data_IF_246814024087
#
_entry.id   IF_246814024087
#
_cell.length_a   1.000
_cell.length_b   1.000
_cell.length_c   1.000
_cell.angle_alpha   90.00
_cell.angle_beta   90.00
_cell.angle_gamma   90.00
#
_symmetry.space_group_name_H-M   'P 1'
#
loop_
_entity.id
_entity.type
_entity.pdbx_description
1 polymer ?
#
# COMPACT_ATOMS: atom_id res chain seq x y z
N UNK A 1 16.13 -3.78 26.52
CA UNK A 1 17.12 -5.24 27.34
C UNK A 1 16.82 -4.99 28.79
N UNK A 2 17.60 -4.07 29.14
CA UNK A 2 17.05 -3.55 30.78
C UNK A 2 15.55 -3.98 31.54
N UNK A 3 14.67 -4.36 30.86
CA UNK A 3 13.73 -4.31 31.71
C UNK A 3 13.30 -5.97 31.64
N UNK A 4 14.10 -6.85 31.27
CA UNK A 4 13.74 -8.11 31.19
C UNK A 4 13.20 -8.69 32.23
N UNK A 5 13.47 -8.25 34.06
CA UNK A 5 13.90 -8.62 34.96
C UNK A 5 12.54 -8.09 35.97
N UNK A 6 12.47 -6.99 35.38
CA UNK A 6 11.76 -5.88 36.20
C UNK A 6 9.87 -6.35 36.44
N UNK A 7 9.15 -5.97 37.39
CA UNK A 7 7.68 -6.06 37.84
C UNK A 7 6.91 -5.10 36.97
N UNK A 8 5.80 -5.20 37.13
CA UNK A 8 4.58 -4.60 36.19
C UNK A 8 4.78 -2.88 36.41
N UNK A 9 4.51 -2.92 38.02
CA UNK A 9 4.47 -2.12 38.71
C UNK A 9 5.97 -0.89 37.91
N UNK A 10 6.71 -1.40 38.13
CA UNK A 10 8.08 -0.65 37.99
C UNK A 10 7.74 -0.08 36.32
N UNK A 11 7.64 -1.60 35.69
CA UNK A 11 7.67 -1.36 34.11
C UNK A 11 6.28 -0.46 33.79
N UNK A 12 5.12 -0.33 33.94
CA UNK A 12 4.15 0.53 34.15
C UNK A 12 4.65 2.25 34.85
N UNK A 13 5.47 2.23 35.77
CA UNK A 13 5.89 3.53 35.72
C UNK A 13 6.73 4.35 34.72
N UNK A 14 7.32 3.28 34.55
CA UNK A 14 8.93 4.11 33.33
C UNK A 14 7.52 4.13 32.28
N UNK A 15 6.95 3.34 31.40
CA UNK A 15 5.83 3.90 30.37
C UNK A 15 5.17 5.06 30.26
N UNK A 16 4.64 5.00 31.78
CA UNK A 16 4.09 6.61 31.49
C UNK A 16 5.28 7.58 31.15
N UNK A 17 6.46 7.77 31.64
CA UNK A 17 7.71 8.39 31.56
C UNK A 17 7.87 8.11 29.94
N UNK A 18 7.96 7.43 29.16
CA UNK A 18 8.61 6.63 28.03
C UNK A 18 7.64 7.20 26.76
N UNK A 19 6.18 6.81 27.61
CA UNK A 19 5.09 7.58 26.17
C UNK A 19 4.87 8.63 25.07
N UNK A 20 4.85 9.45 26.25
CA UNK A 20 5.71 11.15 25.41
C UNK A 20 6.31 11.52 24.88
N UNK A 21 7.45 10.73 24.87
CA UNK A 21 8.88 10.76 24.60
C UNK A 21 8.94 9.72 22.84
N UNK A 22 7.90 8.33 23.11
CA UNK A 22 7.65 7.90 21.79
C UNK A 22 7.04 9.09 20.72
N UNK A 23 6.03 9.26 21.96
CA UNK A 23 4.98 10.65 20.68
C UNK A 23 5.90 11.47 20.20
N UNK A 24 7.09 12.13 20.79
CA UNK A 24 7.64 13.16 20.69
C UNK A 24 8.64 12.84 19.44
N UNK A 25 9.51 11.65 19.64
CA UNK A 25 9.91 10.91 18.55
C UNK A 25 9.36 11.13 17.10
N UNK A 26 8.01 10.28 16.77
CA UNK A 26 7.56 10.66 15.33
C UNK A 26 7.38 11.51 14.95
N UNK A 27 7.33 12.86 15.89
CA UNK A 27 6.92 13.94 15.13
C UNK A 27 8.48 15.12 15.27
N UNK A 28 9.48 14.65 15.40
CA UNK A 28 10.42 14.94 15.54
C UNK A 28 11.41 14.20 14.26
N UNK A 29 10.87 13.22 14.04
CA UNK A 29 12.24 11.88 13.66
C UNK A 29 12.77 12.99 11.83
N UNK A 30 13.53 12.21 11.61
CA UNK A 30 14.48 12.98 10.19
C UNK A 30 15.08 11.74 9.53
N UNK A 31 15.12 12.02 8.34
CA UNK A 31 16.34 11.09 6.77
C UNK A 31 17.31 10.14 7.96
N UNK A 32 17.99 11.06 8.49
CA UNK A 32 19.48 10.60 9.50
C UNK A 32 18.87 9.83 10.31
N UNK A 33 18.16 9.61 11.10
CA UNK A 33 17.67 9.46 12.23
C UNK A 33 16.92 8.19 12.09
N UNK A 34 16.10 7.92 10.87
CA UNK A 34 15.15 6.92 10.54
C UNK A 34 15.40 5.30 10.42
N UNK A 35 16.82 5.49 10.03
CA UNK A 35 17.45 3.84 9.99
C UNK A 35 18.03 3.72 11.62
N UNK A 36 18.29 4.28 11.90
CA UNK A 36 19.19 3.72 13.17
C UNK A 36 17.57 3.59 14.47
N UNK A 37 16.54 4.30 14.08
CA UNK A 37 15.76 4.12 14.77
C UNK A 37 14.79 2.68 14.25
N UNK A 38 14.60 2.69 13.14
CA UNK A 38 14.21 1.22 12.34
C UNK A 38 15.56 0.24 12.83
N UNK A 39 16.20 0.30 13.00
CA UNK A 39 17.07 -1.12 13.20
C UNK A 39 17.01 -1.34 14.55
N UNK A 40 16.86 -0.05 15.99
CA UNK A 40 16.81 -0.19 16.91
C UNK A 40 15.55 -1.07 17.67
N UNK A 41 14.35 -0.75 16.90
CA UNK A 41 13.36 -1.27 16.93
C UNK A 41 13.49 -2.69 16.99
N UNK A 42 13.82 -2.81 15.51
CA UNK A 42 13.81 -4.55 15.10
C UNK A 42 14.13 -5.49 16.27
N UNK A 43 15.20 -4.46 16.60
CA UNK A 43 16.23 -5.42 17.60
C UNK A 43 15.77 -5.57 18.55
N UNK A 44 14.84 -3.97 19.21
CA UNK A 44 14.15 -4.34 20.19
C UNK A 44 12.92 -5.47 20.76
N UNK A 45 12.24 -5.45 19.37
CA UNK A 45 11.02 -6.13 19.25
C UNK A 45 11.30 -7.57 18.72
N UNK A 46 12.33 -7.57 17.39
CA UNK A 46 12.87 -9.28 17.37
C UNK A 46 13.44 -10.34 18.63
N UNK A 47 14.22 -9.56 19.08
CA UNK A 47 15.05 -10.32 19.99
C UNK A 47 14.48 -11.13 21.39
N UNK A 48 12.79 -10.03 21.27
CA UNK A 48 12.02 -10.63 23.05
C UNK A 48 10.87 -10.94 22.22
N UNK A 49 10.23 -11.73 23.75
CA UNK A 49 8.75 -11.44 23.45
C UNK A 49 7.56 -10.55 23.45
N UNK A 50 6.98 -10.17 22.34
CA UNK A 50 6.83 -8.53 21.94
C UNK A 50 4.92 -8.42 23.15
N UNK A 51 4.28 -9.61 23.53
CA UNK A 51 3.85 -9.36 25.02
C UNK A 51 4.24 -8.22 26.16
N UNK A 52 6.16 -8.53 26.11
CA UNK A 52 6.50 -7.37 27.18
C UNK A 52 6.84 -6.43 26.62
N UNK A 53 6.79 -6.02 25.27
CA UNK A 53 6.86 -4.35 25.10
C UNK A 53 5.32 -3.46 24.66
N UNK A 54 4.15 -4.53 25.06
CA UNK A 54 3.04 -4.29 24.15
C UNK A 54 2.68 -2.48 24.56
N UNK A 55 3.31 -2.05 25.57
CA UNK A 55 2.98 -0.32 25.71
C UNK A 55 3.74 0.45 24.75
N UNK A 56 4.86 0.03 23.84
CA UNK A 56 5.91 0.46 23.21
C UNK A 56 4.59 0.40 21.63
N UNK A 57 4.20 -0.82 21.57
CA UNK A 57 3.56 -1.72 20.29
C UNK A 57 2.07 -0.41 20.17
N UNK A 58 1.58 -0.21 21.56
CA UNK A 58 0.63 0.51 21.09
C UNK A 58 0.95 1.87 21.25
N UNK A 59 1.90 2.29 21.99
CA UNK A 59 1.81 4.09 21.98
C UNK A 59 2.39 3.92 20.10
N UNK A 60 3.48 2.91 19.49
CA UNK A 60 3.75 3.63 17.89
C UNK A 60 2.84 3.15 17.41
N UNK A 61 1.17 2.56 17.80
CA UNK A 61 -0.35 1.88 16.73
C UNK A 61 -0.91 3.17 16.90
N UNK A 62 -0.96 4.06 18.25
CA UNK A 62 -1.28 5.31 18.17
C UNK A 62 -0.69 6.17 17.53
N UNK A 63 0.48 6.31 17.58
CA UNK A 63 1.45 7.29 16.27
C UNK A 63 0.76 7.44 15.22
N UNK A 64 0.93 5.86 14.83
CA UNK A 64 0.55 5.63 13.28
C UNK A 64 -0.95 6.15 12.86
N UNK A 65 -2.02 5.85 13.57
CA UNK A 65 -3.14 6.33 13.30
C UNK A 65 -3.58 7.98 13.70
N UNK A 66 -2.67 8.82 14.20
CA UNK A 66 -2.64 10.43 14.60
C UNK A 66 -2.05 10.92 12.93
N UNK A 67 -3.15 11.95 12.94
CA UNK A 67 -2.39 13.08 11.66
C UNK A 67 -0.60 13.21 11.83
N UNK A 68 -0.01 13.04 10.74
CA UNK A 68 1.69 13.17 11.10
C UNK A 68 1.85 14.64 10.10
N UNK A 69 2.80 15.64 10.85
CA UNK A 69 3.46 16.83 10.30
C UNK A 69 3.54 16.97 8.56
N UNK A 70 3.51 15.36 8.09
CA UNK A 70 4.36 15.40 6.44
C UNK A 70 3.88 13.86 6.08
N UNK A 71 3.31 13.38 4.76
CA UNK A 71 3.69 12.62 4.10
C UNK A 71 4.45 11.54 4.80
N UNK A 72 5.93 12.53 4.65
CA UNK A 72 6.86 10.70 4.86
C UNK A 72 7.06 10.65 6.58
N UNK A 73 6.70 11.64 7.49
CA UNK A 73 6.07 11.20 8.51
C UNK A 73 4.93 9.96 8.64
N UNK A 74 3.83 10.33 8.05
CA UNK A 74 2.94 8.76 7.69
C UNK A 74 3.92 7.90 7.08
N UNK A 75 4.18 7.89 6.60
CA UNK A 75 5.09 6.75 6.08
C UNK A 75 5.55 5.89 6.42
N UNK A 76 6.60 6.90 7.37
CA UNK A 76 8.09 6.47 8.29
C UNK A 76 6.94 5.47 9.11
N UNK A 77 5.95 6.29 10.04
CA UNK A 77 4.73 5.57 11.08
C UNK A 77 4.18 4.67 10.71
N UNK A 78 3.75 4.53 9.70
CA UNK A 78 3.70 2.70 9.01
C UNK A 78 4.34 1.73 8.75
N UNK A 79 5.82 2.04 8.53
CA UNK A 79 6.99 1.50 8.88
C UNK A 79 7.58 1.05 9.63
N UNK A 80 7.52 1.69 10.60
CA UNK A 80 8.24 1.52 12.00
C UNK A 80 8.36 0.43 12.85
N UNK A 81 6.71 -0.31 12.90
CA UNK A 81 6.33 -1.60 13.13
C UNK A 81 6.43 -2.48 12.19
N UNK A 82 7.52 -3.15 12.32
CA UNK A 82 7.57 -4.22 11.32
C UNK A 82 6.49 -5.42 11.42
N UNK A 83 6.41 -5.48 12.84
CA UNK A 83 5.68 -6.99 13.23
C UNK A 83 5.30 -8.30 12.18
N UNK A 84 6.27 -8.47 11.88
CA UNK A 84 6.65 -9.44 10.77
C UNK A 84 6.76 -10.94 11.15
N UNK A 85 6.04 -11.11 12.23
CA UNK A 85 6.28 -12.70 12.71
C UNK A 85 5.28 -13.25 13.12
N UNK A 86 4.90 -14.68 13.25
CA UNK A 86 3.98 -15.21 13.47
C UNK A 86 3.68 -14.95 14.46
N UNK A 87 3.92 -14.56 15.52
CA UNK A 87 3.42 -14.11 17.20
C UNK A 87 2.62 -12.72 16.94
N UNK A 88 2.91 -11.92 16.28
CA UNK A 88 2.26 -10.84 15.95
C UNK A 88 1.62 -10.11 15.08
N UNK A 89 0.55 -11.25 14.64
CA UNK A 89 -0.90 -11.08 13.76
C UNK A 89 -1.83 -9.99 14.40
N UNK A 90 -2.56 -10.38 15.66
CA UNK A 90 -2.94 -9.22 15.47
C UNK A 90 -2.82 -7.78 15.66
N UNK A 91 -1.08 -7.28 15.78
CA UNK A 91 -0.49 -6.30 15.49
C UNK A 91 -0.20 -5.97 14.01
N UNK A 92 -0.06 -6.79 12.80
CA UNK A 92 0.18 -7.09 11.98
C UNK A 92 -0.97 -6.23 11.06
N UNK A 93 -2.71 -7.12 11.75
CA UNK A 93 -3.95 -6.51 11.44
C UNK A 93 -3.81 -5.02 11.76
N UNK A 94 -4.07 -5.01 12.61
CA UNK A 94 -4.28 -3.53 13.04
C UNK A 94 -3.34 -2.00 12.42
N UNK A 95 -2.12 -2.32 11.91
CA UNK A 95 -0.98 -1.83 10.84
C UNK A 95 -1.89 -1.76 9.68
N UNK A 96 -2.18 -2.96 8.92
CA UNK A 96 -2.99 -2.73 8.13
C UNK A 96 -4.33 -2.09 7.77
N UNK A 97 -5.35 -2.41 8.83
CA UNK A 97 -6.64 -1.37 9.31
C UNK A 97 -6.27 0.19 8.93
N UNK A 98 -5.27 -0.05 9.95
CA UNK A 98 -4.89 1.81 9.89
C UNK A 98 -4.04 2.58 8.96
N UNK A 99 -3.08 1.43 8.14
CA UNK A 99 -2.59 1.99 6.52
C UNK A 99 -3.65 2.09 5.59
N UNK A 100 -4.61 1.08 5.37
CA UNK A 100 -5.86 1.21 5.13
C UNK A 100 -7.01 2.36 4.81
N UNK A 101 -7.02 2.39 5.96
CA UNK A 101 -8.31 3.92 6.51
C UNK A 101 -7.61 5.31 6.20
N UNK A 102 -5.76 5.25 6.12
CA UNK A 102 -5.22 6.25 5.49
C UNK A 102 -5.54 6.66 3.95
N UNK A 103 -5.72 5.23 3.09
CA UNK A 103 -5.20 5.28 1.65
C UNK A 103 -6.15 6.12 1.17
N UNK A 104 -7.09 6.50 1.25
CA UNK A 104 -8.08 7.37 0.33
C UNK A 104 -7.49 8.87 0.23
N UNK A 105 -6.54 9.23 1.40
CA UNK A 105 -5.93 10.66 1.38
C UNK A 105 -4.52 10.91 1.00
N UNK A 106 -3.91 9.36 0.51
CA UNK A 106 -2.56 9.10 -0.03
C UNK A 106 -2.21 9.88 -1.65
N UNK A 107 -2.66 11.25 -1.57
CA UNK A 107 -2.19 12.00 -2.68
C UNK A 107 -0.86 11.62 -2.99
N UNK A 108 0.13 11.56 -2.63
CA UNK A 108 1.39 11.79 -2.69
C UNK A 108 2.41 10.00 -2.58
N UNK A 109 3.37 9.91 -3.61
CA UNK A 109 3.43 8.55 -3.53
C UNK A 109 4.30 8.16 -2.54
N UNK A 110 5.22 9.10 -1.70
CA UNK A 110 5.60 8.57 -0.07
C UNK A 110 4.54 8.06 0.48
N UNK A 111 3.67 8.67 0.67
CA UNK A 111 2.57 7.96 1.38
C UNK A 111 2.18 6.35 1.08
N UNK A 112 1.58 6.44 -0.54
CA UNK A 112 1.39 5.03 -1.10
C UNK A 112 2.05 4.35 -1.04
N UNK A 113 3.57 4.23 -0.96
CA UNK A 113 4.70 3.29 -0.75
C UNK A 113 4.71 3.03 0.77
N UNK A 114 4.60 3.96 1.49
CA UNK A 114 4.93 3.58 3.42
C UNK A 114 3.47 2.35 3.43
N UNK A 115 2.40 2.87 2.86
CA UNK A 115 1.25 2.11 2.75
C UNK A 115 1.24 0.37 1.88
N UNK A 116 1.52 1.12 0.80
CA UNK A 116 2.05 -0.41 0.20
C UNK A 116 2.79 -1.81 1.01
N UNK A 117 3.72 -0.82 1.90
CA UNK A 117 4.99 -1.90 2.77
C UNK A 117 4.47 -2.40 3.74
N UNK A 118 3.12 -1.40 4.13
CA UNK A 118 2.54 -1.65 5.80
C UNK A 118 1.53 -3.19 5.27
N UNK A 119 0.83 -3.15 4.03
CA UNK A 119 0.14 -3.72 3.65
C UNK A 119 1.00 -4.82 3.44
N UNK A 120 1.95 -5.34 2.33
CA UNK A 120 2.89 -5.96 2.04
C UNK A 120 3.78 -7.42 2.99
N UNK A 121 3.61 -6.37 4.10
CA UNK A 121 4.59 -7.29 5.23
C UNK A 121 4.14 -8.43 5.99
N UNK A 122 2.17 -8.61 5.73
CA UNK A 122 1.62 -9.73 5.88
C UNK A 122 1.93 -10.91 5.22
N UNK A 123 2.57 -10.71 3.63
CA UNK A 123 2.86 -11.89 2.84
C UNK A 123 4.02 -12.74 3.61
N UNK A 124 4.89 -11.59 4.12
CA UNK A 124 6.37 -12.27 4.76
C UNK A 124 5.78 -13.52 6.33
N UNK A 125 5.05 -13.17 6.60
CA UNK A 125 4.33 -14.07 7.81
C UNK A 125 3.47 -14.70 6.83
N UNK A 126 2.74 -14.54 6.23
CA UNK A 126 2.17 -16.04 5.35
C UNK A 126 3.11 -17.20 5.07
N UNK A 127 3.98 -16.53 4.59
CA UNK A 127 5.46 -17.20 3.77
C UNK A 127 5.66 -18.04 4.44
N UNK A 128 6.61 -16.83 5.38
CA UNK A 128 6.94 -17.57 6.83
C UNK A 128 5.97 -19.03 7.26
N UNK A 129 4.95 -19.44 7.26
CA UNK A 129 4.06 -20.11 7.73
C UNK A 129 3.73 -21.09 6.73
N UNK A 130 3.79 -21.03 5.24
CA UNK A 130 3.09 -21.91 4.09
C UNK A 130 3.36 -23.25 4.61
N UNK A 131 3.87 -23.50 5.27
CA UNK A 131 4.14 -25.33 5.97
C UNK A 131 2.89 -25.74 7.04
N UNK A 132 2.70 -24.75 7.74
CA UNK A 132 1.75 -24.40 8.77
C UNK A 132 0.35 -24.46 8.14
N UNK A 133 -0.76 -25.58 8.67
CA UNK A 133 -2.24 -25.21 8.89
C UNK A 133 -2.58 -24.50 9.63
N UNK A 134 -3.44 -23.41 8.86
CA UNK A 134 -3.85 -22.74 9.93
C UNK A 134 -5.25 -23.51 10.71
N UNK A 135 -5.57 -24.32 10.36
CA UNK A 135 -7.00 -24.93 10.79
C UNK A 135 -7.08 -25.01 11.93
N UNK A 136 -8.20 -24.48 12.49
CA UNK A 136 -8.44 -24.38 14.23
C UNK A 136 -7.72 -23.03 14.94
N UNK A 137 -7.07 -22.09 14.34
CA UNK A 137 -6.28 -21.04 15.21
C UNK A 137 -8.06 -20.31 15.53
N UNK A 138 -7.53 -19.92 16.34
CA UNK A 138 -8.89 -18.83 16.92
C UNK A 138 -8.85 -17.55 16.06
N UNK A 139 -9.82 -16.96 15.64
CA UNK A 139 -10.43 -15.45 14.07
C UNK A 139 -9.00 -14.83 14.73
N UNK A 140 -8.52 -13.94 15.78
CA UNK A 140 -7.84 -13.12 15.90
C UNK A 140 -6.59 -13.32 15.68
N UNK A 141 -6.01 -14.34 15.37
CA UNK A 141 -4.67 -14.88 15.00
C UNK A 141 -4.79 -15.02 13.46
N UNK A 142 -6.05 -15.15 12.73
CA UNK A 142 -6.48 -15.44 11.18
C UNK A 142 -5.42 -14.44 10.77
N UNK A 143 -4.55 -14.54 9.32
CA UNK A 143 -4.18 -13.36 8.80
C UNK A 143 -4.44 -13.32 7.23
N UNK A 144 -5.08 -12.04 7.20
CA UNK A 144 -5.64 -11.91 5.74
C UNK A 144 -4.39 -12.37 4.90
N UNK A 145 -4.71 -13.21 3.27
CA UNK A 145 -4.32 -13.24 2.88
C UNK A 145 -4.00 -12.54 1.27
N UNK A 146 -3.09 -12.44 0.42
CA UNK A 146 -3.07 -11.27 -0.71
C UNK A 146 -4.14 -11.11 -1.56
N UNK A 147 -5.14 -12.24 -1.86
CA UNK A 147 -6.20 -12.11 -2.24
C UNK A 147 -7.46 -11.27 -1.84
N UNK A 148 -7.53 -11.24 -0.54
CA UNK A 148 -8.44 -10.89 0.55
C UNK A 148 -7.80 -9.15 -0.25
N UNK A 149 -6.77 -8.62 0.24
CA UNK A 149 -6.46 -7.30 -0.27
C UNK A 149 -6.85 -6.68 -1.43
N UNK A 150 -6.16 -7.94 -2.53
CA UNK A 150 -6.80 -7.82 -4.15
C UNK A 150 -7.95 -7.45 -3.87
N UNK A 151 -8.95 -8.00 -3.67
CA UNK A 151 -10.79 -8.13 -3.50
C UNK A 151 -10.91 -6.55 -2.79
N UNK A 152 -9.58 -6.38 -1.87
CA UNK A 152 -10.38 -5.55 -0.95
C UNK A 152 -9.97 -3.81 -2.20
N UNK A 153 -8.84 -3.90 -2.68
CA UNK A 153 -8.42 -2.91 -3.80
C UNK A 153 -9.59 -3.39 -4.88
N UNK A 154 -9.93 -4.16 -5.75
CA UNK A 154 -10.76 -4.42 -6.45
C UNK A 154 -12.08 -3.48 -6.36
N UNK A 155 -12.69 -3.65 -5.16
CA UNK A 155 -13.64 -2.59 -4.63
C UNK A 155 -14.05 -1.39 -4.28
N UNK A 156 -12.69 -0.93 -4.12
CA UNK A 156 -12.36 0.66 -4.44
C UNK A 156 -11.91 1.09 -5.37
N UNK A 157 -11.63 0.39 -6.82
CA UNK A 157 -11.01 0.99 -7.68
C UNK A 157 -12.27 1.35 -8.59
N UNK A 158 -13.76 1.50 -8.38
CA UNK A 158 -14.54 2.00 -9.16
C UNK A 158 -14.70 1.70 -10.56
N UNK A 159 -15.43 2.72 -11.64
CA UNK A 159 -15.42 2.30 -12.85
C UNK A 159 -13.78 2.51 -13.33
N UNK A 160 -13.27 2.80 -12.78
CA UNK A 160 -11.30 3.14 -13.63
C UNK A 160 -10.63 2.07 -13.71
N UNK A 161 -11.60 0.58 -12.76
CA UNK A 161 -11.21 -0.46 -13.34
C UNK A 161 -11.89 -1.51 -13.58
N UNK A 162 -13.20 -1.50 -13.01
CA UNK A 162 -14.72 -2.09 -13.23
C UNK A 162 -15.06 -2.35 -13.95
N UNK A 163 -15.01 -1.49 -15.12
CA UNK A 163 -15.66 -1.06 -16.50
C UNK A 163 -15.14 -2.49 -17.67
N UNK A 164 -13.76 -2.21 -17.30
CA UNK A 164 -12.37 -3.04 -18.47
C UNK A 164 -12.86 -4.69 -17.96
N UNK A 165 -13.20 -5.07 -16.52
CA UNK A 165 -12.97 -6.75 -16.32
C UNK A 165 -14.46 -7.25 -17.01
N UNK A 166 -15.22 -6.72 -18.19
CA UNK A 166 -16.68 -6.81 -18.67
C UNK A 166 -17.10 -6.02 -19.53
N UNK A 167 -17.37 -6.24 -20.52
CA UNK A 167 -17.92 -4.95 -21.60
C UNK A 167 -17.39 -4.35 -22.52
N UNK A 168 -17.15 -4.35 -23.87
CA UNK A 168 -16.78 -3.01 -24.37
C UNK A 168 -17.37 -2.21 -24.24
N UNK A 169 -16.10 -1.20 -24.22
CA UNK A 169 -16.77 0.50 -24.06
C UNK A 169 -15.96 1.54 -24.86
N UNK A 170 -16.55 1.38 -25.99
CA UNK A 170 -15.96 1.97 -27.03
C UNK A 170 -16.67 3.22 -26.62
N UNK A 171 -15.91 4.67 -26.42
CA UNK A 171 -16.07 6.25 -26.22
C UNK A 171 -14.88 7.09 -26.23
N UNK A 172 -14.03 7.09 -27.11
CA UNK A 172 -13.67 8.58 -27.30
C UNK A 172 -14.49 9.70 -26.48
N UNK A 173 -14.11 10.25 -25.65
CA UNK A 173 -14.11 11.26 -25.19
C UNK A 173 -13.66 12.54 -26.03
N UNK A 174 -13.92 13.04 -27.64
CA UNK A 174 -13.86 14.23 -27.89
C UNK A 174 -14.42 15.42 -26.74
N UNK A 175 -13.37 16.30 -26.51
CA UNK A 175 -13.60 17.44 -26.28
C UNK A 175 -12.76 18.47 -27.32
N UNK A 176 -13.56 18.87 -27.79
CA UNK A 176 -13.70 20.24 -28.66
C UNK A 176 -13.28 21.78 -28.12
N UNK A 177 -12.07 21.84 -27.37
CA UNK A 177 -11.64 23.51 -27.49
C UNK A 177 -11.42 24.37 -28.33
N UNK A 178 -12.45 25.08 -28.97
CA UNK A 178 -11.71 25.65 -29.92
C UNK A 178 -11.62 27.46 -28.81
N UNK A 179 -10.53 27.92 -29.41
CA UNK A 179 -9.81 28.92 -28.74
C UNK A 179 -10.10 30.02 -29.93
N UNK A 180 -10.61 31.29 -29.12
CA UNK A 180 -10.41 32.43 -29.74
C UNK A 180 -9.99 33.14 -28.25
N UNK A 181 -8.60 33.73 -28.49
CA UNK A 181 -8.10 35.12 -28.04
C UNK A 181 -7.34 35.42 -26.96
N UNK A 182 -6.21 35.45 -27.31
CA UNK A 182 -5.35 36.38 -25.85
C UNK A 182 -5.72 37.13 -25.18
N UNK A 183 -5.62 37.38 -23.86
CA UNK A 183 -5.12 38.74 -23.23
C UNK A 183 -4.89 38.25 -22.28
N UNK A 184 -3.98 38.03 -21.20
CA UNK A 184 -3.21 38.80 -20.31
C UNK A 184 -3.88 39.35 -18.90
N UNK A 185 -4.78 38.48 -18.17
CA UNK A 185 -4.99 39.27 -16.98
C UNK A 185 -5.05 38.59 -15.95
N UNK A 186 -4.77 38.38 -14.54
CA UNK A 186 -4.94 38.02 -13.12
C UNK A 186 -4.65 36.68 -12.98
N UNK A 187 -3.73 36.67 -12.48
CA UNK A 187 -2.72 35.41 -11.66
C UNK A 187 -3.85 35.00 -10.20
N UNK A 188 -4.07 36.58 -9.93
CA UNK A 188 -4.67 36.37 -8.36
C UNK A 188 -6.44 35.09 -8.53
N UNK A 189 -6.90 35.51 -10.19
CA UNK A 189 -8.34 34.82 -10.31
C UNK A 189 -7.86 32.98 -10.03
N UNK A 190 -6.94 33.14 -11.04
CA UNK A 190 -6.48 31.44 -11.16
C UNK A 190 -5.79 31.46 -9.68
N UNK A 191 -5.38 31.76 -8.86
CA UNK A 191 -5.09 31.49 -7.21
C UNK A 191 -6.07 31.27 -6.52
N UNK A 192 -7.43 32.33 -6.98
CA UNK A 192 -8.85 32.03 -6.04
C UNK A 192 -10.00 31.17 -7.05
N UNK A 193 -8.96 30.04 -7.99
CA UNK A 193 -9.97 29.23 -8.82
C UNK A 193 -9.00 27.69 -8.28
N UNK A 194 -7.98 28.16 -8.04
CA UNK A 194 -7.24 27.04 -7.83
C UNK A 194 -7.55 26.53 -6.18
N UNK A 195 -7.60 27.40 -5.74
CA UNK A 195 -8.09 27.39 -3.85
C UNK A 195 -9.64 27.05 -3.89
N UNK A 196 -10.85 27.78 -4.89
CA UNK A 196 -11.84 27.24 -4.65
C UNK A 196 -12.03 25.52 -5.61
N UNK A 197 -10.66 25.34 -6.25
CA UNK A 197 -10.75 23.30 -6.46
C UNK A 197 -10.36 22.55 -5.62
N UNK A 198 -10.54 22.84 -4.51
CA UNK A 198 -10.62 21.71 -3.62
C UNK A 198 -11.61 22.38 -2.30
N UNK A 199 -12.76 21.39 -1.90
CA UNK A 199 -12.77 19.87 -1.46
C UNK A 199 -14.11 19.12 -2.55
N UNK A 200 -14.37 18.79 -3.63
CA UNK A 200 -14.93 17.75 -4.34
C UNK A 200 -13.57 17.14 -4.71
N UNK A 201 -13.19 15.91 -4.17
CA UNK A 201 -12.68 14.70 -4.73
C UNK A 201 -13.56 14.32 -5.47
N UNK A 202 -13.34 13.84 -7.11
CA UNK A 202 -14.00 13.09 -7.40
C UNK A 202 -13.78 11.40 -7.21
N UNK A 203 -14.62 10.82 -7.67
CA UNK A 203 -14.31 9.52 -7.08
C UNK A 203 -13.12 9.24 -8.28
N UNK A 204 -12.98 9.58 -9.29
CA UNK A 204 -11.99 9.38 -10.64
C UNK A 204 -10.52 9.46 -9.49
N UNK A 205 -10.38 10.56 -8.63
CA UNK A 205 -9.53 10.56 -7.48
C UNK A 205 -9.07 9.67 -6.76
N UNK A 206 -9.78 9.40 -6.40
CA UNK A 206 -10.14 8.12 -4.90
C UNK A 206 -9.73 6.84 -5.78
N UNK A 207 -10.48 6.77 -7.04
CA UNK A 207 -10.05 5.39 -7.44
C UNK A 207 -8.54 5.21 -7.90
N UNK A 208 -8.22 5.98 -8.59
CA UNK A 208 -6.41 6.48 -8.75
C UNK A 208 -5.56 6.30 -8.14
N UNK A 209 -6.00 6.76 -6.20
CA UNK A 209 -4.88 6.59 -5.15
C UNK A 209 -4.99 5.33 -5.39
N UNK A 210 -5.91 3.95 -5.00
CA UNK A 210 -6.12 2.82 -5.30
C UNK A 210 -5.43 2.03 -5.71
N UNK A 211 -5.25 2.66 -7.37
CA UNK A 211 -5.03 1.73 -8.64
C UNK A 211 -3.69 2.00 -8.38
N UNK A 212 -2.72 3.21 -8.02
CA UNK A 212 -1.49 3.66 -8.05
C UNK A 212 -0.75 2.77 -6.51
N UNK A 213 -1.57 2.79 -5.76
CA UNK A 213 -1.06 2.19 -3.84
C UNK A 213 -1.05 0.41 -4.49
N UNK A 214 -2.28 0.20 -5.08
CA UNK A 214 -2.09 -1.59 -5.77
C UNK A 214 -0.73 -1.79 -6.54
N UNK A 215 -0.45 -0.74 -7.81
CA UNK A 215 0.75 -1.45 -8.62
C UNK A 215 1.83 -1.54 -7.53
N UNK A 216 1.95 -0.39 -6.46
CA UNK A 216 3.30 -0.36 -5.67
C UNK A 216 3.15 -1.54 -4.91
N UNK A 217 1.88 -1.59 -4.37
CA UNK A 217 1.77 -3.22 -3.40
C UNK A 217 2.28 -4.53 -4.22
N UNK A 218 2.20 -4.39 -5.32
CA UNK A 218 2.41 -5.92 -6.15
C UNK A 218 3.89 -5.59 -6.58
N UNK A 219 4.63 -4.47 -6.91
CA UNK A 219 5.84 -4.27 -7.24
C UNK A 219 6.63 -4.82 -5.88
N UNK A 220 6.16 -4.29 -4.50
CA UNK A 220 6.82 -4.67 -3.49
C UNK A 220 6.45 -6.02 -2.87
N UNK A 221 5.25 -6.94 -3.75
CA UNK A 221 5.17 -8.16 -3.22
C UNK A 221 5.96 -9.13 -3.92
N UNK A 222 6.15 -8.77 -5.49
CA UNK A 222 7.42 -9.39 -6.21
C UNK A 222 8.34 -9.41 -5.83
N UNK A 223 8.76 -7.98 -5.07
CA UNK A 223 10.61 -8.29 -4.95
C UNK A 223 11.04 -9.04 -3.51
N UNK A 224 10.00 -9.59 -2.84
CA UNK A 224 9.89 -10.23 -1.30
C UNK A 224 9.22 -11.53 -1.00
N UNK A 225 7.81 -11.60 -1.73
CA UNK A 225 7.38 -12.89 -1.63
C UNK A 225 7.69 -13.99 -2.62
N UNK A 226 7.65 -15.46 -1.81
CA UNK A 226 7.93 -16.37 -2.17
C UNK A 226 7.42 -17.46 -3.19
N UNK A 227 5.90 -17.10 -2.78
CA UNK A 227 4.60 -17.49 -3.67
C UNK A 227 4.44 -16.23 -5.12
N UNK A 228 4.46 -16.40 -6.15
CA UNK A 228 4.47 -15.75 -7.16
C UNK A 228 3.05 -15.71 -8.21
N UNK A 229 2.35 -16.41 -7.72
CA UNK A 229 0.64 -17.27 -8.45
C UNK A 229 -0.38 -17.27 -7.29
N UNK A 230 -1.42 -16.01 -7.43
CA UNK A 230 -2.75 -16.87 -6.79
C UNK A 230 -4.12 -16.45 -7.69
N UNK A 231 -5.12 -16.63 -7.03
CA UNK A 231 -6.10 -16.52 -8.25
C UNK A 231 -6.29 -15.14 -8.39
N UNK A 232 -6.26 -13.87 -7.32
CA UNK A 232 -6.65 -13.20 -7.70
C UNK A 232 -5.38 -12.52 -8.71
N UNK A 233 -3.99 -12.51 -8.46
CA UNK A 233 -3.21 -11.53 -9.22
C UNK A 233 -3.59 -12.45 -11.24
N UNK A 234 -3.97 -13.80 -10.83
CA UNK A 234 -4.48 -14.16 -12.49
C UNK A 234 -5.33 -13.83 -13.02
N UNK A 235 -6.78 -13.03 -12.20
CA UNK A 235 -7.49 -12.30 -12.69
C UNK A 235 -7.53 -10.91 -12.67
N UNK A 236 -6.37 -10.45 -12.28
CA UNK A 236 -5.67 -8.89 -12.55
C UNK A 236 -4.88 -8.84 -13.50
N UNK A 237 -4.25 -10.45 -13.99
CA UNK A 237 -3.20 -9.83 -15.16
C UNK A 237 -3.96 -8.95 -16.55
N UNK A 238 -4.96 -9.55 -17.00
CA UNK A 238 -5.59 -8.31 -18.42
C UNK A 238 -5.48 -7.54 -18.09
N UNK A 239 -6.30 -6.57 -17.08
CA UNK A 239 -5.91 -5.33 -16.71
C UNK A 239 -4.61 -4.79 -16.38
N UNK A 240 -4.17 -5.81 -16.19
CA UNK A 240 -2.70 -4.87 -15.84
C UNK A 240 -1.52 -5.19 -17.40
N UNK A 241 -2.02 -5.71 -18.38
CA UNK A 241 -1.59 -6.12 -19.62
C UNK A 241 -1.69 -4.85 -20.43
N UNK A 242 -3.44 -4.55 -20.07
CA UNK A 242 -3.74 -3.78 -20.80
C UNK A 242 -3.36 -2.23 -20.34
N UNK A 243 -3.03 -2.24 -18.90
CA UNK A 243 -1.94 -0.75 -19.30
C UNK A 243 -0.88 -0.86 -19.46
N UNK A 244 -0.10 -1.82 -19.68
CA UNK A 244 1.54 -2.39 -20.21
C UNK A 244 1.53 -1.76 -21.74
N UNK A 245 0.21 -1.78 -22.07
CA UNK A 245 0.15 -1.89 -23.84
C UNK A 245 -0.26 -1.08 -24.05
N UNK A 246 -1.07 0.19 -23.13
CA UNK A 246 -1.80 1.14 -24.04
C UNK A 246 -0.60 2.10 -24.90
N UNK A 247 -0.59 2.60 -26.14
CA UNK A 247 0.48 3.06 -26.57
C UNK A 247 0.19 4.81 -26.36
N UNK A 248 1.66 5.47 -26.66
CA UNK A 248 1.36 6.99 -26.30
C UNK A 248 0.38 7.72 -27.29
N UNK A 249 -0.92 6.96 -27.52
CA UNK A 249 -1.44 7.53 -28.92
C UNK A 249 -1.87 8.44 -27.99
N UNK A 250 -1.76 10.42 -28.74
CA UNK A 250 -2.37 11.57 -28.77
C UNK A 250 -1.29 12.33 -27.53
N UNK A 251 -0.30 12.67 -28.29
CA UNK A 251 -0.37 14.45 -27.93
C UNK A 251 -0.45 15.25 -26.72
N UNK A 252 0.51 15.77 -25.95
CA UNK A 252 0.70 16.86 -25.33
C UNK A 252 -0.38 17.24 -24.38
N UNK A 253 -0.97 16.58 -23.22
CA UNK A 253 -1.68 16.54 -22.29
C UNK A 253 -1.74 15.73 -20.87
N UNK A 254 -1.05 14.61 -21.08
CA UNK A 254 -1.77 14.00 -19.67
C UNK A 254 -0.53 13.22 -19.26
N UNK A 255 0.53 13.74 -18.48
CA UNK A 255 1.70 12.97 -17.90
C UNK A 255 1.01 12.29 -16.15
N UNK A 256 -0.42 12.27 -16.24
CA UNK A 256 -1.23 12.29 -14.78
C UNK A 256 -1.28 10.58 -14.60
N UNK A 257 -1.08 9.77 -15.58
CA UNK A 257 -0.96 8.23 -15.87
C UNK A 257 0.41 7.91 -16.06
N UNK A 258 1.32 8.43 -16.46
CA UNK A 258 2.42 7.96 -16.93
C UNK A 258 3.43 6.62 -15.69
N UNK A 259 2.87 7.17 -14.45
CA UNK A 259 3.37 6.36 -13.30
C UNK A 259 2.71 5.11 -13.21
N UNK A 260 1.58 5.17 -13.62
CA UNK A 260 0.32 3.50 -13.61
C UNK A 260 0.88 2.77 -15.32
N UNK A 261 1.30 3.57 -15.96
CA UNK A 261 1.82 2.64 -17.07
C UNK A 261 3.27 2.29 -16.91
N UNK A 262 4.02 2.86 -16.05
CA UNK A 262 5.54 2.27 -15.78
C UNK A 262 5.33 1.29 -14.81
N UNK A 263 4.11 1.10 -13.77
CA UNK A 263 4.12 -0.17 -12.93
C UNK A 263 3.59 -1.15 -13.51
N UNK A 264 2.89 -0.77 -14.89
CA UNK A 264 1.92 -2.34 -15.13
C UNK A 264 3.08 -3.20 -15.79
N UNK A 265 3.75 -1.79 -16.78
CA UNK A 265 4.89 -2.51 -17.78
C UNK A 265 5.97 -3.16 -17.16
N UNK A 266 6.53 -2.59 -16.16
CA UNK A 266 7.25 -3.24 -15.05
C UNK A 266 6.84 -4.56 -14.42
N UNK A 267 5.40 -5.06 -13.88
CA UNK A 267 4.77 -5.64 -13.31
C UNK A 267 4.65 -6.59 -14.35
N UNK A 268 4.44 -6.72 -15.50
CA UNK A 268 3.68 -7.74 -16.74
C UNK A 268 5.26 -8.09 -17.18
N UNK A 269 6.49 -7.17 -17.66
CA UNK A 269 7.39 -7.23 -18.60
C UNK A 269 8.63 -8.08 -17.93
N UNK A 270 9.06 -7.13 -16.61
CA UNK A 270 9.98 -7.87 -15.89
C UNK A 270 9.87 -9.19 -14.89
N UNK A 271 8.78 -8.05 -13.83
CA UNK A 271 8.16 -9.56 -12.85
C UNK A 271 7.50 -10.72 -13.46
N UNK A 272 6.44 -10.42 -14.10
CA UNK A 272 6.00 -11.57 -14.49
C UNK A 272 6.03 -12.42 -15.79
N UNK A 273 7.07 -12.19 -16.10
CA UNK A 273 7.74 -12.90 -17.75
C UNK A 273 8.30 -13.88 -17.21
N UNK A 274 9.10 -13.56 -15.99
CA UNK A 274 10.09 -14.32 -15.12
C UNK A 274 9.92 -15.33 -14.13
N UNK A 275 8.65 -15.45 -13.74
CA UNK A 275 8.08 -16.23 -12.83
C UNK A 275 7.81 -17.38 -12.91
N UNK A 276 8.34 -18.44 -12.07
CA UNK A 276 8.19 -19.46 -12.14
C UNK A 276 6.90 -20.10 -11.57
N UNK A 277 6.14 -20.37 -12.70
CA UNK A 277 4.57 -21.49 -12.72
C UNK A 277 4.67 -22.88 -12.02
N UNK A 278 4.04 -22.75 -10.66
CA UNK A 278 3.49 -24.00 -10.31
C UNK A 278 2.46 -25.04 -10.64
N UNK A 279 2.90 -26.20 -10.91
CA UNK A 279 2.16 -26.84 -11.73
C UNK A 279 0.04 -26.95 -11.22
N UNK A 280 -0.09 -25.96 -10.11
CA UNK A 280 -1.24 -26.04 -9.53
C UNK A 280 -2.06 -24.58 -10.45
N UNK A 281 -1.02 -23.90 -10.59
CA UNK A 281 -1.78 -22.45 -11.23
C UNK A 281 -1.48 -22.22 -13.28
N UNK A 282 -0.64 -23.35 -13.10
CA UNK A 282 0.09 -23.19 -14.39
C UNK A 282 -1.45 -23.08 -15.71
N UNK A 283 -2.44 -23.92 -15.87
CA UNK A 283 -3.08 -24.17 -16.85
C UNK A 283 -4.10 -22.78 -16.42
N UNK A 284 -4.08 -22.46 -15.58
CA UNK A 284 -5.27 -21.36 -15.00
C UNK A 284 -4.98 -20.04 -15.92
N UNK A 285 -3.21 -19.73 -15.43
CA UNK A 285 -2.56 -18.93 -15.90
C UNK A 285 -2.58 -18.52 -17.16
N UNK A 286 -2.20 -20.06 -18.01
CA UNK A 286 -2.17 -20.06 -19.60
C UNK A 286 -3.35 -19.68 -20.23
N UNK A 287 -4.33 -20.32 -19.64
CA UNK A 287 -5.93 -20.23 -20.53
C UNK A 287 -6.00 -18.58 -20.14
N UNK A 288 -5.79 -17.84 -19.09
CA UNK A 288 -5.91 -16.41 -19.20
C UNK A 288 -4.92 -16.01 -20.42
N UNK A 289 -3.62 -16.02 -20.47
CA UNK A 289 -3.13 -15.50 -21.14
C UNK A 289 -3.80 -15.27 -22.69
N UNK A 290 -4.13 -16.94 -23.13
CA UNK A 290 -4.48 -16.96 -24.35
C UNK A 290 -5.99 -16.22 -24.97
N UNK A 291 -6.55 -16.08 -23.61
CA UNK A 291 -7.91 -15.05 -23.98
C UNK A 291 -7.75 -14.08 -24.14
N UNK A 292 -6.36 -12.81 -23.49
CA UNK A 292 -5.89 -12.29 -24.04
C UNK A 292 -5.04 -11.68 -25.26
N UNK A 293 -4.32 -12.54 -25.40
CA UNK A 293 -3.48 -12.70 -26.96
C UNK A 293 -4.41 -13.29 -27.71
N UNK A 294 -5.25 -13.10 -27.50
CA UNK A 294 -6.80 -13.35 -29.22
C UNK A 294 -7.79 -11.92 -29.54
#
# INVERSE_FOLDING_TARGET
MGTKYRGFKELNELWKWLAPAVDVFYDHMNADAHYAWHACLATVLHSNDPRRYWWLIEQLLKGMARPAPTAWHQAVRLVSLLANTWRETETRRRICEIAWRSLPKARIETQRVGISTALKNICAIIDANMNNDFKGLPKRFHIEDIDFWLQRFEGNLGETASTRSGASSTRGSETNVALPGAQQLAINELAAKLAEASPSSSNTDLGQNYLRTLLEFLLQYYEDSITCLTPGIISLFPVLLEYANEEDAESMGSYKDMDIKYSASLLIYEYMSGLLLSPKFADQFLNTVIQVAK
#
